data_IF_538162444702
#
_entry.id   IF_538162444702
#
_cell.length_a   1.000
_cell.length_b   1.000
_cell.length_c   1.000
_cell.angle_alpha   90.00
_cell.angle_beta   90.00
_cell.angle_gamma   90.00
#
_symmetry.space_group_name_H-M   'P 1'
#
loop_
_entity.id
_entity.type
_entity.pdbx_description
1 polymer ?
#
# COMPACT_ATOMS: atom_id res chain seq x y z
N UNK A 1 -20.14 0.27 -0.77
CA UNK A 1 -19.26 1.36 -0.51
C UNK A 1 -19.29 2.78 0.44
N UNK A 2 -18.34 3.25 1.02
CA UNK A 2 -18.57 3.88 2.05
C UNK A 2 -18.57 5.45 1.05
N UNK A 3 -19.74 6.41 1.46
CA UNK A 3 -20.31 7.72 1.20
C UNK A 3 -19.53 8.51 1.48
N UNK A 4 -18.70 9.46 0.73
CA UNK A 4 -17.81 10.85 1.32
C UNK A 4 -18.10 12.04 0.52
N UNK A 5 -19.15 12.77 1.13
CA UNK A 5 -19.33 14.00 1.04
C UNK A 5 -18.68 14.72 -0.08
N UNK A 6 -18.26 15.43 -0.67
CA UNK A 6 -17.56 16.63 -1.76
C UNK A 6 -16.44 15.55 -2.41
N UNK A 7 -16.26 14.13 -2.37
CA UNK A 7 -15.47 13.66 -2.91
C UNK A 7 -14.94 13.35 -4.42
N UNK A 8 -13.98 13.73 -4.70
CA UNK A 8 -12.95 13.67 -6.52
C UNK A 8 -12.43 12.87 -6.72
N UNK A 9 -13.02 12.21 -7.68
CA UNK A 9 -12.18 11.47 -8.22
C UNK A 9 -11.26 11.65 -9.83
N UNK A 10 -10.45 11.42 -10.00
CA UNK A 10 -9.60 12.18 -10.93
C UNK A 10 -8.23 11.66 -11.70
N UNK A 11 -7.72 11.64 -12.51
CA UNK A 11 -6.21 11.22 -12.90
C UNK A 11 -5.73 12.88 -13.16
N UNK A 12 -4.29 12.63 -12.45
CA UNK A 12 -3.34 13.71 -12.93
C UNK A 12 -1.95 13.22 -13.72
N UNK A 13 -1.62 13.62 -14.40
CA UNK A 13 -0.73 13.74 -14.69
C UNK A 13 0.74 13.99 -13.62
N UNK A 14 1.33 13.02 -13.48
CA UNK A 14 2.67 12.58 -12.56
C UNK A 14 3.72 12.84 -13.39
N UNK A 15 4.35 13.59 -13.86
CA UNK A 15 5.91 13.76 -14.64
C UNK A 15 5.42 12.51 -16.28
N UNK A 16 4.56 12.57 -16.60
CA UNK A 16 4.37 11.57 -17.48
C UNK A 16 3.64 10.09 -17.28
N UNK A 17 3.47 10.05 -15.58
CA UNK A 17 2.66 8.48 -15.24
C UNK A 17 1.15 9.01 -14.97
N UNK A 18 0.44 8.57 -15.35
CA UNK A 18 -1.36 8.69 -14.49
C UNK A 18 -1.41 8.12 -13.73
N UNK A 19 -1.73 8.91 -12.59
CA UNK A 19 -1.85 8.42 -11.24
C UNK A 19 -3.70 8.99 -11.19
N UNK A 20 -4.38 7.91 -10.69
CA UNK A 20 -5.33 8.67 -9.60
C UNK A 20 -5.03 8.86 -8.52
N UNK A 21 -6.32 9.68 -8.37
CA UNK A 21 -6.50 10.71 -7.57
C UNK A 21 -8.29 10.65 -6.58
N UNK A 22 -8.40 10.47 -5.54
CA UNK A 22 -9.20 10.54 -4.53
C UNK A 22 -8.85 11.92 -3.50
N UNK A 23 -9.55 12.80 -4.12
CA UNK A 23 -9.19 13.93 -3.38
C UNK A 23 -10.86 14.44 -2.55
N UNK A 24 -10.76 15.12 -0.80
CA UNK A 24 -12.10 15.96 -0.60
C UNK A 24 -11.01 16.73 0.43
N UNK A 25 -11.94 18.21 0.56
CA UNK A 25 -11.57 19.26 1.62
C UNK A 25 -10.97 20.53 0.29
N UNK A 26 -10.61 21.26 1.73
CA UNK A 26 -9.71 22.47 0.95
C UNK A 26 -8.90 23.09 1.90
N UNK A 27 -7.41 23.53 1.82
CA UNK A 27 -6.57 23.92 2.50
C UNK A 27 -5.41 23.21 2.14
N UNK A 28 -4.28 23.00 3.20
CA UNK A 28 -2.91 22.39 2.80
C UNK A 28 -3.08 21.23 2.84
N UNK A 29 -2.48 20.38 2.21
CA UNK A 29 -2.47 19.50 1.32
C UNK A 29 -1.58 18.11 2.05
N UNK A 30 -2.16 17.49 2.38
CA UNK A 30 -2.16 15.71 3.31
C UNK A 30 -2.23 14.68 2.07
N UNK A 31 -0.98 14.54 1.57
CA UNK A 31 -0.60 13.17 0.70
C UNK A 31 -1.15 11.59 1.59
N UNK A 32 -2.23 10.67 0.78
CA UNK A 32 -1.91 9.33 1.80
C UNK A 32 -1.70 8.28 0.32
N UNK A 33 -0.45 7.57 1.14
CA UNK A 33 -0.31 6.05 0.03
C UNK A 33 -0.51 5.74 0.84
N UNK A 34 -1.22 4.32 0.24
CA UNK A 34 -1.06 2.94 0.67
C UNK A 34 -0.45 2.34 -0.01
N UNK A 35 -0.63 0.84 1.01
CA UNK A 35 0.39 -0.33 0.50
C UNK A 35 0.01 -1.23 -0.05
N UNK A 36 0.35 -2.94 0.12
CA UNK A 36 0.02 -3.68 -0.68
C UNK A 36 -1.16 -4.60 0.26
N UNK A 37 -1.91 -5.33 -0.37
CA UNK A 37 -2.46 -5.53 -1.24
C UNK A 37 -3.68 -4.10 -1.51
N UNK A 38 -3.43 -3.22 -1.54
CA UNK A 38 -4.62 -1.79 -1.48
C UNK A 38 -5.17 -1.25 -2.15
N UNK A 39 -5.70 0.13 -1.89
CA UNK A 39 -6.09 0.93 -2.76
C UNK A 39 -6.25 2.60 -1.69
N UNK A 40 -6.16 3.77 -2.73
CA UNK A 40 -7.07 4.75 -1.75
C UNK A 40 -7.94 4.64 -1.26
N UNK A 41 -8.57 3.89 -1.46
CA UNK A 41 -9.86 3.37 -0.87
C UNK A 41 -9.38 2.51 0.55
N UNK A 42 -8.34 2.73 1.10
CA UNK A 42 -8.03 2.13 2.42
C UNK A 42 -7.88 3.60 3.30
N UNK A 43 -8.22 4.45 2.94
CA UNK A 43 -8.21 5.96 3.53
C UNK A 43 -9.45 6.41 3.50
N UNK A 44 -10.69 5.61 2.93
CA UNK A 44 -11.72 5.94 3.08
C UNK A 44 -12.60 6.57 4.21
N UNK A 45 -11.52 6.35 5.30
CA UNK A 45 -12.08 6.70 7.08
C UNK A 45 -11.37 8.31 7.32
N UNK A 46 -9.97 8.18 6.48
CA UNK A 46 -8.58 9.52 6.69
C UNK A 46 -9.46 10.65 6.58
N UNK A 47 -9.57 10.72 4.67
CA UNK A 47 -10.14 11.57 4.31
C UNK A 47 -11.06 12.38 4.34
N UNK A 48 -11.98 11.88 4.80
CA UNK A 48 -13.11 12.98 5.20
C UNK A 48 -12.72 13.66 6.35
N UNK A 49 -12.18 12.81 7.69
CA UNK A 49 -11.53 13.45 8.78
C UNK A 49 -10.76 14.60 8.89
N UNK A 50 -9.89 14.60 7.62
CA UNK A 50 -8.69 15.29 7.51
C UNK A 50 -9.07 16.55 7.22
N UNK A 51 -10.34 16.58 5.69
CA UNK A 51 -10.93 17.10 5.28
C UNK A 51 -11.80 18.35 6.51
N UNK A 52 -12.65 17.56 7.31
CA UNK A 52 -12.61 18.22 8.42
C UNK A 52 -12.20 18.75 9.55
N UNK A 53 -11.02 18.49 9.41
CA UNK A 53 -9.97 19.52 10.16
C UNK A 53 -9.67 20.44 9.45
N UNK A 54 -9.93 20.91 8.06
CA UNK A 54 -9.61 22.07 7.64
C UNK A 54 -8.35 21.83 6.41
N UNK A 55 -7.95 20.37 6.18
CA UNK A 55 -6.94 20.31 4.87
C UNK A 55 -7.55 19.44 3.89
N UNK A 56 -6.87 19.68 3.14
CA UNK A 56 -6.80 18.96 1.41
C UNK A 56 -6.69 17.65 1.45
N UNK A 57 -7.01 16.69 1.65
CA UNK A 57 -7.08 15.24 1.92
C UNK A 57 -6.91 14.49 0.42
N UNK A 58 -6.02 14.03 0.24
CA UNK A 58 -5.74 13.64 -1.31
C UNK A 58 -5.08 12.12 -1.19
N UNK A 59 -5.96 11.34 -1.34
CA UNK A 59 -5.66 10.07 -1.24
C UNK A 59 -5.59 9.08 -3.49
N UNK A 60 -4.11 9.07 -3.14
CA UNK A 60 -3.75 8.02 -4.83
C UNK A 60 -3.77 6.63 -4.66
N UNK A 61 -4.46 6.17 -5.83
CA UNK A 61 -3.70 4.66 -5.78
C UNK A 61 -2.50 4.52 -6.72
N UNK A 62 -1.53 3.84 -5.66
CA UNK A 62 -0.23 3.72 -6.06
C UNK A 62 0.53 3.50 -7.61
N UNK A 63 1.17 3.28 -8.21
CA UNK A 63 1.54 3.01 -9.53
C UNK A 63 1.09 1.53 -9.84
N UNK A 64 0.81 0.88 -10.12
CA UNK A 64 0.46 -0.33 -10.33
C UNK A 64 -0.72 -0.82 -9.94
N UNK A 65 -1.67 -0.06 -9.32
CA UNK A 65 -3.01 -0.19 -8.79
C UNK A 65 -4.27 0.67 -9.13
N UNK A 66 -5.38 0.01 -8.99
CA UNK A 66 -6.33 0.68 -9.27
C UNK A 66 -6.55 1.10 -10.59
N UNK A 67 -6.55 2.41 -10.70
CA UNK A 67 -6.91 3.39 -12.06
C UNK A 67 -5.90 3.97 -12.42
N UNK A 68 -4.49 4.19 -11.78
CA UNK A 68 -3.59 4.29 -12.13
C UNK A 68 -2.67 3.70 -13.34
N UNK A 69 -1.95 4.40 -13.68
CA UNK A 69 -0.73 3.68 -14.84
C UNK A 69 0.12 2.81 -14.20
N UNK A 70 0.03 1.04 -14.96
CA UNK A 70 0.55 -0.06 -14.75
C UNK A 70 1.04 -0.34 -15.92
N UNK A 71 2.65 0.19 -15.96
CA UNK A 71 4.02 -0.25 -16.88
C UNK A 71 4.10 -1.51 -16.62
N UNK A 72 4.38 -2.39 -17.56
CA UNK A 72 4.91 -3.94 -18.03
C UNK A 72 6.47 -4.07 -17.06
N UNK A 73 7.37 -2.77 -17.14
CA UNK A 73 8.66 -3.55 -16.79
C UNK A 73 8.73 -3.09 -15.01
N UNK A 74 9.49 -4.04 -14.54
CA UNK A 74 9.42 -4.48 -13.16
C UNK A 74 10.09 -2.90 -12.35
N UNK A 75 11.36 -2.51 -13.66
CA UNK A 75 11.97 -1.24 -12.74
C UNK A 75 11.24 -0.14 -13.08
N UNK A 76 10.13 -0.19 -13.59
CA UNK A 76 9.12 1.00 -13.36
C UNK A 76 8.78 1.35 -12.02
N UNK A 77 9.23 0.28 -11.34
CA UNK A 77 8.06 0.45 -9.97
C UNK A 77 9.68 0.24 -8.95
N UNK A 78 10.51 0.93 -9.05
CA UNK A 78 11.65 1.53 -7.93
C UNK A 78 11.13 2.75 -7.38
N UNK A 79 11.76 2.47 -6.16
CA UNK A 79 11.17 3.44 -5.02
C UNK A 79 11.34 4.97 -5.70
N UNK A 80 12.55 5.56 -6.44
CA UNK A 80 12.87 6.71 -7.05
C UNK A 80 11.61 6.78 -7.47
N UNK A 81 10.91 6.02 -8.52
CA UNK A 81 10.00 6.63 -9.72
C UNK A 81 8.88 6.70 -8.57
N UNK A 82 7.95 5.99 -7.46
CA UNK A 82 7.21 6.30 -6.50
C UNK A 82 7.19 7.51 -6.14
N UNK A 83 8.44 8.11 -5.90
CA UNK A 83 8.94 9.02 -5.45
C UNK A 83 8.33 10.05 -6.03
N UNK A 84 8.82 10.08 -7.40
CA UNK A 84 8.47 10.89 -8.78
C UNK A 84 7.56 11.35 -8.63
N UNK A 85 6.31 10.23 -8.61
CA UNK A 85 4.89 10.43 -8.29
C UNK A 85 4.49 10.60 -7.92
N UNK A 86 4.56 10.71 -6.32
CA UNK A 86 3.91 11.39 -5.24
C UNK A 86 4.76 12.80 -5.35
N UNK A 87 5.67 13.39 -6.02
CA UNK A 87 6.22 14.70 -6.14
C UNK A 87 4.79 15.79 -7.42
N UNK A 88 5.39 14.91 -8.15
CA UNK A 88 4.02 15.00 -9.41
C UNK A 88 2.64 15.14 -9.45
N UNK A 89 2.27 14.51 -8.16
CA UNK A 89 0.69 14.86 -7.66
C UNK A 89 0.65 16.06 -7.36
N UNK A 90 1.82 16.33 -6.19
CA UNK A 90 1.49 17.28 -5.38
C UNK A 90 2.12 18.36 -6.15
N UNK A 91 2.58 18.58 -7.12
CA UNK A 91 2.92 19.48 -8.59
C UNK A 91 1.90 19.83 -9.30
N UNK A 92 1.30 18.60 -9.82
CA UNK A 92 0.08 18.55 -10.92
C UNK A 92 -1.64 19.63 -10.14
N UNK A 93 -1.71 19.52 -8.60
CA UNK A 93 -2.92 19.80 -8.08
C UNK A 93 -1.98 21.25 -7.37
N UNK A 94 -1.32 22.14 -8.12
CA UNK A 94 -0.85 23.31 -7.97
C UNK A 94 -0.15 23.66 -6.49
N UNK A 95 0.13 22.37 -6.03
CA UNK A 95 0.63 22.87 -4.45
C UNK A 95 2.27 22.83 -4.63
N UNK A 96 2.90 23.66 -3.58
CA UNK A 96 4.41 23.55 -3.89
C UNK A 96 4.83 22.69 -2.52
N UNK A 97 3.99 21.94 -1.42
CA UNK A 97 4.63 21.04 -0.75
C UNK A 97 3.35 20.44 -0.04
N UNK A 98 3.47 19.59 0.49
CA UNK A 98 2.04 18.53 1.30
C UNK A 98 3.03 18.03 2.64
N UNK A 99 1.90 17.39 3.14
CA UNK A 99 2.64 16.53 4.64
C UNK A 99 1.67 15.15 3.97
N UNK A 100 3.28 14.15 3.96
CA UNK A 100 3.18 12.99 3.40
C UNK A 100 2.74 11.59 4.50
N UNK A 101 1.35 11.00 4.69
CA UNK A 101 0.96 9.74 4.98
C UNK A 101 1.42 8.45 4.08
N UNK A 102 1.99 7.67 5.03
CA UNK A 102 2.15 5.88 4.07
C UNK A 102 1.78 4.91 5.20
N UNK A 103 0.86 4.02 4.74
CA UNK A 103 0.89 2.68 5.38
C UNK A 103 1.57 1.75 4.49
N UNK A 104 2.20 0.44 5.16
CA UNK A 104 2.89 -0.65 4.87
C UNK A 104 3.68 0.00 3.61
N UNK A 105 3.56 -0.83 2.17
CA UNK A 105 4.71 0.15 1.52
C UNK A 105 4.88 0.90 0.93
N UNK A 106 3.50 2.06 1.31
CA UNK A 106 3.46 2.98 1.30
C UNK A 106 4.37 4.28 2.07
N UNK A 107 4.53 3.47 3.60
CA UNK A 107 5.56 3.61 4.58
C UNK A 107 6.93 4.57 3.94
N UNK A 108 7.60 2.98 2.89
CA UNK A 108 8.76 3.44 2.37
C UNK A 108 8.81 4.32 1.79
N UNK A 109 7.97 4.65 0.34
CA UNK A 109 7.41 5.75 -0.49
C UNK A 109 7.31 6.60 0.21
N UNK A 110 7.26 6.99 1.46
CA UNK A 110 6.46 8.08 2.14
C UNK A 110 8.16 8.97 2.63
N UNK A 111 8.39 8.14 3.49
CA UNK A 111 10.06 8.13 3.98
C UNK A 111 10.69 8.65 3.02
N UNK A 112 11.15 7.74 2.12
CA UNK A 112 12.00 8.32 0.86
C UNK A 112 11.62 9.13 0.11
N UNK A 113 10.25 9.40 0.31
CA UNK A 113 9.90 11.37 -0.72
C UNK A 113 10.30 12.33 0.83
N UNK A 114 10.23 12.11 1.52
CA UNK A 114 10.39 13.12 2.91
C UNK A 114 12.08 13.48 2.38
N UNK A 115 12.85 12.11 2.80
CA UNK A 115 14.34 12.07 2.63
C UNK A 115 14.76 12.95 1.43
N UNK A 116 14.03 12.42 -0.21
CA UNK A 116 14.74 13.19 -1.14
C UNK A 116 14.09 14.49 -1.63
N UNK A 117 12.94 15.04 -1.28
CA UNK A 117 12.04 15.79 -1.64
C UNK A 117 11.73 16.46 -0.13
N UNK A 118 12.74 17.15 0.78
CA UNK A 118 12.48 17.51 2.16
C UNK A 118 11.87 18.76 1.77
N UNK A 119 11.50 19.82 0.76
CA UNK A 119 11.28 20.78 0.55
C UNK A 119 9.93 20.72 0.36
N UNK A 120 9.37 19.98 -0.33
CA UNK A 120 8.12 19.42 -1.12
C UNK A 120 7.52 18.54 0.24
N UNK A 121 7.81 17.61 0.76
CA UNK A 121 7.19 17.11 2.00
C UNK A 121 7.67 17.41 3.16
N UNK A 122 7.48 18.07 4.10
CA UNK A 122 7.62 18.56 5.05
C UNK A 122 7.34 18.45 6.39
N UNK A 123 6.60 17.34 6.25
CA UNK A 123 6.03 16.51 7.41
C UNK A 123 5.95 15.07 7.09
N UNK A 124 6.42 13.82 7.75
CA UNK A 124 5.85 12.56 7.38
C UNK A 124 5.14 11.40 8.29
N UNK A 125 4.23 11.31 8.44
CA UNK A 125 3.31 9.87 8.91
C UNK A 125 3.27 8.58 8.69
N UNK A 126 4.54 7.62 9.38
CA UNK A 126 4.58 6.33 8.42
C UNK A 126 3.79 5.03 9.79
N UNK A 127 2.67 4.48 9.32
CA UNK A 127 2.28 3.50 9.56
C UNK A 127 2.71 2.16 9.24
N UNK A 128 2.21 1.35 10.04
CA UNK A 128 2.47 -0.10 10.00
C UNK A 128 4.00 -0.24 9.75
N UNK A 129 4.67 0.08 8.86
CA UNK A 129 6.38 -0.48 8.89
C UNK A 129 7.42 0.97 9.22
N UNK A 130 7.99 0.64 10.04
CA UNK A 130 8.72 1.73 10.60
C UNK A 130 9.88 2.23 9.74
N UNK A 131 10.55 3.43 9.90
CA UNK A 131 11.77 3.83 8.91
C UNK A 131 12.75 3.35 9.51
N UNK A 132 13.32 2.85 8.10
CA UNK A 132 14.71 2.44 8.29
C UNK A 132 15.72 3.05 7.22
N UNK A 133 16.93 3.76 7.93
CA UNK A 133 17.84 4.25 6.88
C UNK A 133 18.64 3.41 6.06
N UNK A 134 18.92 4.24 4.55
CA UNK A 134 19.82 3.58 4.04
C UNK A 134 20.92 2.81 4.75
N UNK A 135 21.01 1.74 4.38
CA UNK A 135 22.09 0.76 4.98
C UNK A 135 22.73 -0.65 3.82
N UNK A 136 24.40 -0.93 4.12
CA UNK A 136 24.47 -1.46 3.40
C UNK A 136 24.14 -3.14 2.80
N UNK A 137 23.48 -3.40 3.75
CA UNK A 137 22.63 -4.71 3.62
C UNK A 137 21.57 -4.53 2.18
N UNK A 138 22.06 -5.53 1.63
CA UNK A 138 20.58 -5.85 0.51
C UNK A 138 19.16 -6.50 1.11
N UNK A 139 18.54 -6.06 0.37
CA UNK A 139 17.01 -6.43 1.61
C UNK A 139 16.61 -7.75 0.81
N UNK A 140 16.95 -8.19 -0.53
CA UNK A 140 16.69 -9.67 -0.50
C UNK A 140 17.43 -10.44 0.05
N UNK A 141 19.05 -9.91 0.33
CA UNK A 141 19.52 -10.83 1.91
C UNK A 141 18.68 -11.07 3.21
N UNK A 142 18.43 -9.61 3.67
CA UNK A 142 17.81 -9.94 4.73
C UNK A 142 16.25 -11.10 4.89
N UNK A 143 15.18 -10.72 3.39
CA UNK A 143 14.23 -11.55 3.51
C UNK A 143 14.32 -12.78 3.36
N UNK A 144 15.92 -13.13 3.16
CA UNK A 144 15.90 -14.28 2.42
C UNK A 144 15.97 -14.99 4.43
N UNK A 145 16.93 -14.39 4.61
CA UNK A 145 17.43 -14.29 6.55
C UNK A 145 16.31 -14.72 7.43
N UNK A 146 15.14 -14.04 6.93
CA UNK A 146 13.82 -14.11 7.52
C UNK A 146 13.25 -15.40 7.62
N UNK A 147 13.08 -15.90 6.39
CA UNK A 147 12.36 -17.40 6.19
C UNK A 147 12.82 -17.98 6.87
N UNK A 148 14.53 -18.57 7.23
CA UNK A 148 14.64 -19.47 7.88
C UNK A 148 14.43 -20.51 7.40
N UNK A 149 13.92 -21.73 7.86
CA UNK A 149 13.87 -23.20 6.96
C UNK A 149 12.45 -22.83 5.91
N UNK A 150 11.81 -21.98 5.64
CA UNK A 150 10.91 -21.80 5.03
C UNK A 150 11.36 -20.42 4.08
N UNK A 151 10.20 -19.81 2.85
CA UNK A 151 10.16 -18.86 2.69
C UNK A 151 9.52 -17.44 2.83
N UNK A 152 10.14 -16.31 3.01
CA UNK A 152 9.45 -15.36 3.44
C UNK A 152 8.96 -14.61 2.42
N UNK A 153 7.53 -14.44 2.26
CA UNK A 153 6.70 -13.82 1.29
C UNK A 153 7.36 -13.02 0.60
N UNK A 154 7.89 -11.74 0.85
CA UNK A 154 8.85 -11.16 -0.20
C UNK A 154 9.70 -11.51 -0.96
N UNK A 155 10.43 -12.76 -0.52
CA UNK A 155 11.07 -13.78 -1.08
C UNK A 155 10.47 -14.39 -2.43
N UNK A 156 9.59 -14.80 -2.04
CA UNK A 156 8.61 -15.80 -2.82
C UNK A 156 7.90 -14.70 -3.93
N UNK A 157 7.80 -13.63 -3.72
CA UNK A 157 7.26 -12.72 -4.74
C UNK A 157 8.40 -12.38 -5.77
N UNK A 158 9.66 -12.53 -5.47
CA UNK A 158 10.91 -12.48 -6.43
C UNK A 158 10.94 -13.06 -7.84
N UNK A 159 9.99 -14.15 -7.94
CA UNK A 159 10.19 -14.87 -9.47
C UNK A 159 8.68 -14.28 -9.92
N UNK A 160 8.74 -13.62 -11.16
CA UNK A 160 8.08 -12.99 -11.93
C UNK A 160 6.92 -14.38 -12.20
N UNK A 161 5.44 -14.05 -12.36
CA UNK A 161 4.92 -14.66 -12.62
C UNK A 161 4.16 -16.17 -11.37
N UNK A 162 5.07 -16.27 -10.73
CA UNK A 162 4.72 -17.49 -9.21
C UNK A 162 3.34 -16.52 -8.42
N UNK A 163 3.81 -16.05 -7.50
CA UNK A 163 2.37 -15.03 -6.86
C UNK A 163 1.70 -14.80 -7.87
N UNK A 164 1.88 -14.02 -8.62
CA UNK A 164 0.68 -13.99 -9.46
C UNK A 164 -0.53 -14.81 -10.45
N UNK A 165 0.40 -15.90 -10.73
CA UNK A 165 -0.63 -17.28 -11.60
C UNK A 165 -1.35 -18.15 -9.81
N UNK A 166 -0.51 -17.82 -8.56
CA UNK A 166 -1.52 -18.05 -7.16
C UNK A 166 -2.66 -17.08 -7.37
N UNK A 167 -1.86 -15.64 -6.93
CA UNK A 167 -3.06 -14.81 -6.82
C UNK A 167 -4.52 -14.77 -7.49
N UNK A 168 -4.10 -15.13 -8.94
CA UNK A 168 -4.82 -14.99 -10.25
C UNK A 168 -6.15 -16.68 -10.17
N UNK A 169 -5.77 -17.41 -9.41
CA UNK A 169 -6.69 -18.45 -9.47
C UNK A 169 -8.16 -18.15 -8.39
N UNK A 170 -8.12 -17.30 -7.42
CA UNK A 170 -9.00 -16.15 -6.57
C UNK A 170 -8.59 -15.25 -6.12
N UNK A 171 -8.68 -14.09 -7.27
CA UNK A 171 -8.02 -12.86 -6.32
C UNK A 171 -9.11 -12.78 -4.95
N UNK A 172 -10.11 -12.61 -4.74
CA UNK A 172 -11.43 -12.39 -3.96
C UNK A 172 -10.31 -12.70 -2.52
N UNK A 173 -10.89 -14.38 -2.71
CA UNK A 173 -10.62 -15.13 -1.52
C UNK A 173 -9.08 -14.79 -1.24
N UNK A 174 -8.09 -14.68 -2.54
CA UNK A 174 -6.70 -14.72 -1.80
C UNK A 174 -6.16 -13.33 -0.96
N UNK A 175 -7.23 -12.59 -1.64
CA UNK A 175 -7.11 -11.11 -0.87
C UNK A 175 -7.63 -10.68 0.50
N UNK A 176 -8.82 -11.56 0.82
CA UNK A 176 -9.41 -11.71 2.16
C UNK A 176 -8.73 -12.62 3.38
N UNK A 177 -7.92 -13.55 2.58
CA UNK A 177 -6.91 -14.36 3.58
C UNK A 177 -5.97 -13.03 3.88
N UNK A 178 -5.01 -12.80 2.98
CA UNK A 178 -4.43 -11.72 3.26
C UNK A 178 -4.41 -10.56 3.86
N UNK A 179 -5.42 -9.53 3.79
CA UNK A 179 -6.43 -8.50 4.70
C UNK A 179 -6.47 -9.07 5.96
N UNK A 180 -7.07 -10.22 6.53
CA UNK A 180 -7.61 -10.46 7.51
C UNK A 180 -5.98 -11.29 8.07
N UNK A 181 -5.42 -12.04 7.64
CA UNK A 181 -4.40 -12.75 8.48
C UNK A 181 -3.06 -11.09 8.76
N UNK A 182 -3.59 -10.43 8.22
CA UNK A 182 -2.51 -9.37 8.38
C UNK A 182 -2.97 -8.02 9.28
N UNK A 183 -4.47 -8.36 9.98
CA UNK A 183 -5.26 -7.96 11.03
C UNK A 183 -4.75 -8.06 12.20
N UNK A 184 -5.18 -7.30 13.18
CA UNK A 184 -5.25 -7.55 14.46
C UNK A 184 -6.42 -8.50 15.18
N UNK A 185 -7.31 -8.68 14.27
CA UNK A 185 -8.20 -9.59 14.64
C UNK A 185 -7.65 -11.12 14.39
N UNK A 186 -6.78 -11.24 13.46
CA UNK A 186 -6.19 -12.79 12.83
C UNK A 186 -5.96 -13.23 14.38
N UNK A 187 -6.01 -14.30 14.79
CA UNK A 187 -5.18 -15.07 15.60
C UNK A 187 -3.51 -15.32 15.53
N UNK A 188 -3.06 -14.98 16.93
CA UNK A 188 -1.67 -15.39 16.69
C UNK A 188 -1.10 -16.64 16.58
N UNK A 189 -0.16 -16.80 15.56
CA UNK A 189 0.33 -18.15 15.36
C UNK A 189 0.15 -18.72 16.67
N UNK A 190 0.18 -20.57 16.72
CA UNK A 190 0.33 -21.33 17.68
C UNK A 190 2.15 -21.47 17.90
N UNK A 191 2.56 -22.02 19.32
CA UNK A 191 3.70 -21.96 19.77
C UNK A 191 4.31 -22.99 18.37
N UNK A 192 5.59 -22.69 17.75
CA UNK A 192 6.43 -23.95 16.56
C UNK A 192 5.07 -23.82 15.57
N UNK A 193 3.99 -22.78 15.01
CA UNK A 193 3.98 -22.52 13.83
C UNK A 193 4.49 -21.25 13.05
N UNK A 194 4.82 -21.43 12.31
CA UNK A 194 6.09 -20.15 11.34
C UNK A 194 4.76 -19.20 11.05
N UNK A 195 5.20 -17.77 10.73
CA UNK A 195 4.28 -17.00 10.57
C UNK A 195 3.81 -17.44 9.20
N UNK A 196 2.26 -16.53 9.13
CA UNK A 196 1.40 -16.48 8.10
C UNK A 196 1.83 -15.67 7.11
N UNK A 197 3.34 -15.32 6.88
CA UNK A 197 3.99 -14.67 5.78
C UNK A 197 4.88 -15.35 5.61
N UNK A 198 5.11 -16.97 5.33
CA UNK A 198 6.03 -18.01 4.71
C UNK A 198 5.52 -18.85 4.22
N UNK A 199 6.31 -19.08 3.30
CA UNK A 199 5.74 -20.18 2.25
C UNK A 199 6.78 -21.61 2.35
N UNK A 200 6.04 -22.77 2.39
CA UNK A 200 6.93 -24.16 3.21
C UNK A 200 7.35 -24.50 1.68
N UNK A 201 8.54 -25.35 1.47
CA UNK A 201 9.19 -25.95 0.20
C UNK A 201 7.96 -26.80 -0.73
N UNK A 202 7.71 -25.67 -2.00
CA UNK A 202 6.67 -26.49 -2.45
C UNK A 202 5.12 -25.90 -2.68
N UNK A 203 5.36 -25.19 -1.45
CA UNK A 203 4.19 -24.73 -1.26
C UNK A 203 3.38 -23.37 -1.57
N UNK A 204 2.47 -22.89 -1.79
CA UNK A 204 1.76 -21.70 -1.52
C UNK A 204 1.74 -20.64 -0.71
N UNK A 205 1.27 -19.60 -0.61
CA UNK A 205 1.18 -18.46 0.43
C UNK A 205 0.43 -18.05 1.23
N UNK A 206 -0.92 -18.71 -0.30
CA UNK A 206 -2.59 -18.40 0.59
C UNK A 206 -2.44 -20.19 1.35
N UNK A 207 -1.85 -21.22 1.10
CA UNK A 207 -2.15 -22.13 2.88
C UNK A 207 -2.10 -21.89 3.86
N UNK A 208 -0.78 -20.80 4.14
CA UNK A 208 -1.14 -20.37 5.37
C UNK A 208 -2.17 -19.43 5.98
N UNK A 209 -3.05 -18.88 4.84
CA UNK A 209 -3.74 -17.70 5.20
C UNK A 209 -5.09 -18.18 6.16
N UNK A 210 -5.47 -16.99 7.31
CA UNK A 210 -6.53 -17.15 8.15
C UNK A 210 -7.33 -16.60 7.15
N UNK A 211 -8.60 -16.80 7.97
CA UNK A 211 -9.72 -16.21 7.24
C UNK A 211 -11.16 -15.87 8.15
N UNK A 212 -12.11 -15.04 8.05
CA UNK A 212 -12.75 -14.23 9.64
C UNK A 212 -13.90 -15.58 9.06
N UNK A 213 -14.27 -15.67 10.63
CA UNK A 213 -15.23 -16.60 10.95
C UNK A 213 -16.50 -15.78 11.07
N UNK A 214 -16.61 -14.52 10.71
CA UNK A 214 -17.80 -13.73 10.68
C UNK A 214 -17.51 -12.69 10.46
N UNK A 215 -18.28 -11.39 10.38
CA UNK A 215 -18.53 -10.49 9.92
C UNK A 215 -17.18 -9.53 10.44
N UNK A 216 -16.40 -8.77 10.05
CA UNK A 216 -15.53 -7.67 10.06
C UNK A 216 -15.95 -6.22 10.77
N UNK A 217 -15.53 -5.50 11.55
CA UNK A 217 -16.54 -4.56 11.94
C UNK A 217 -15.61 -3.04 11.35
N UNK A 218 -14.41 -3.53 10.87
CA UNK A 218 -13.63 -2.55 9.80
C UNK A 218 -13.78 -2.74 8.42
N UNK A 219 -14.35 -4.00 7.96
CA UNK A 219 -14.24 -4.34 6.53
C UNK A 219 -15.53 -5.00 6.18
N UNK A 220 -16.87 -4.19 5.53
CA UNK A 220 -17.71 -4.79 5.01
C UNK A 220 -17.69 -5.94 3.55
N UNK A 221 -18.82 -6.34 3.33
CA UNK A 221 -18.25 -7.12 1.96
C UNK A 221 -17.94 -6.26 0.60
N UNK A 222 -18.75 -4.93 0.49
CA UNK A 222 -19.16 -4.54 -0.39
C UNK A 222 -17.18 -3.28 0.06
N UNK A 223 -16.68 -3.02 0.74
CA UNK A 223 -15.34 -2.86 0.99
C UNK A 223 -14.52 -4.01 0.36
N UNK A 224 -14.45 -5.16 0.48
CA UNK A 224 -13.75 -6.15 0.03
C UNK A 224 -13.81 -6.44 -1.58
N UNK A 225 -14.86 -6.30 -1.83
CA UNK A 225 -15.46 -5.98 -3.68
C UNK A 225 -14.56 -4.67 -4.28
N UNK A 226 -14.44 -3.98 -3.67
CA UNK A 226 -13.41 -2.21 -3.99
C UNK A 226 -12.40 -2.69 -4.42
N UNK A 227 -11.66 -3.75 -4.01
CA UNK A 227 -10.15 -4.54 -3.94
C UNK A 227 -9.78 -4.98 -5.38
N UNK A 228 -11.30 -5.96 -6.04
CA UNK A 228 -11.15 -6.68 -6.40
C UNK A 228 -11.84 -6.69 -7.91
#
# INVERSE_FOLDING_TARGET
MMDIEGLVRHDVDAHGTRIHVAEVGEGPMVLFVHGFPESWYSWRHQLPAVAAAGYRAVAIDVRGYGSSECPSEVDAYRLVNLVGDCVGVVEALGEAGAVIVGHDWGSPIASTAALLRPEVFRAVALLSVAYTPPNEFRPTDVFRMMGGDDTFYIEYFQEPGVAEAEIGTDPARWLEGMIFSASGDAPPPLPGEPTGFSVADGGRLDDRFRYPTGPLAWQGADDLAFYV
#
